data_IF_340007096892
#
_entry.id   IF_340007096892
#
_cell.length_a   1.000
_cell.length_b   1.000
_cell.length_c   1.000
_cell.angle_alpha   90.00
_cell.angle_beta   90.00
_cell.angle_gamma   90.00
#
_symmetry.space_group_name_H-M   'P 1'
#
loop_
_entity.id
_entity.type
_entity.pdbx_description
1 polymer ?
#
# COMPACT_ATOMS: atom_id res chain seq x y z
N UNK A 1 -16.63 -16.03 -12.37
CA UNK A 1 -14.96 -16.23 -13.71
C UNK A 1 -14.52 -17.43 -12.76
N UNK A 2 -14.02 -18.51 -13.35
CA UNK A 2 -13.69 -19.59 -13.18
C UNK A 2 -11.68 -18.96 -13.10
N UNK A 3 -11.49 -18.24 -13.68
CA UNK A 3 -9.70 -18.34 -13.74
C UNK A 3 -9.17 -17.09 -13.37
N UNK A 4 -8.12 -16.37 -13.07
CA UNK A 4 -7.84 -15.13 -12.74
C UNK A 4 -6.31 -15.27 -12.77
N UNK A 5 -5.33 -13.91 -13.26
CA UNK A 5 -4.21 -13.94 -13.40
C UNK A 5 -3.92 -13.07 -12.65
N UNK A 6 -3.07 -12.91 -11.53
CA UNK A 6 -2.61 -12.25 -11.13
C UNK A 6 -0.85 -11.89 -10.88
N UNK A 7 -0.98 -10.60 -11.07
CA UNK A 7 0.38 -10.02 -11.42
C UNK A 7 1.10 -9.22 -9.80
N UNK A 8 2.30 -10.00 -9.59
CA UNK A 8 3.43 -9.85 -8.43
C UNK A 8 4.78 -9.94 -8.85
N UNK A 9 5.58 -9.34 -8.07
CA UNK A 9 6.96 -9.38 -8.06
C UNK A 9 7.94 -10.82 -7.95
N UNK A 10 8.80 -10.71 -8.25
CA UNK A 10 9.89 -12.37 -7.96
C UNK A 10 10.55 -11.88 -6.64
N UNK A 11 10.37 -11.34 -5.40
CA UNK A 11 11.20 -11.10 -4.37
C UNK A 11 10.18 -12.18 -3.13
N UNK A 12 10.83 -12.91 -2.48
CA UNK A 12 10.20 -13.79 -1.29
C UNK A 12 8.79 -13.21 -1.09
N UNK A 13 8.75 -12.06 -0.61
CA UNK A 13 8.22 -11.23 0.11
C UNK A 13 7.11 -11.11 -0.64
N UNK A 14 7.36 -10.61 -1.94
CA UNK A 14 6.15 -10.64 -3.00
C UNK A 14 5.21 -11.52 -3.47
N UNK A 15 5.80 -12.62 -3.42
CA UNK A 15 5.49 -14.06 -3.40
C UNK A 15 4.45 -14.71 -2.41
N UNK A 16 5.09 -13.92 -1.06
CA UNK A 16 4.07 -14.25 0.21
C UNK A 16 3.10 -13.82 0.11
N UNK A 17 2.91 -12.55 -0.07
CA UNK A 17 1.92 -11.40 -0.24
C UNK A 17 1.07 -11.84 -0.96
N UNK A 18 1.27 -12.05 -2.61
CA UNK A 18 0.29 -12.60 -3.39
C UNK A 18 -0.16 -14.07 -3.44
N UNK A 19 0.35 -15.15 -2.47
CA UNK A 19 0.00 -15.98 -1.89
C UNK A 19 -1.16 -15.82 -0.50
N UNK A 20 -1.14 -15.22 0.03
CA UNK A 20 -1.86 -14.45 0.97
C UNK A 20 -3.42 -14.11 0.34
N UNK A 21 -2.99 -12.81 -0.82
CA UNK A 21 -4.49 -12.75 -1.54
C UNK A 21 -5.46 -13.97 -2.48
N UNK A 22 -4.27 -14.45 -2.69
CA UNK A 22 -4.66 -16.38 -3.07
C UNK A 22 -6.10 -17.11 -2.19
N UNK A 23 -5.34 -16.90 -1.10
CA UNK A 23 -5.57 -17.54 -0.27
C UNK A 23 -6.97 -16.71 0.36
N UNK A 24 -7.44 -15.95 0.35
CA UNK A 24 -8.26 -14.98 0.75
C UNK A 24 -9.54 -15.11 -0.65
N UNK A 25 -9.01 -15.10 -1.72
CA UNK A 25 -9.93 -15.30 -2.90
C UNK A 25 -10.71 -16.51 -3.08
N UNK A 26 -9.38 -18.05 -2.71
CA UNK A 26 -10.20 -19.05 -2.93
C UNK A 26 -11.05 -19.29 -1.59
N UNK A 27 -10.93 -18.48 -0.13
CA UNK A 27 -11.45 -19.36 1.04
C UNK A 27 -12.93 -18.69 0.24
N UNK A 28 -13.20 -17.29 -0.20
CA UNK A 28 -14.72 -16.60 -0.73
C UNK A 28 -15.19 -17.37 -2.25
N UNK A 29 -13.89 -17.47 -3.12
CA UNK A 29 -14.74 -18.54 -4.27
C UNK A 29 -13.82 -19.90 -4.30
N UNK A 30 -13.97 -21.14 -3.80
CA UNK A 30 -13.56 -22.09 -3.72
C UNK A 30 -13.06 -22.74 -5.27
N UNK A 31 -13.61 -22.43 -6.35
CA UNK A 31 -13.42 -22.96 -7.72
C UNK A 31 -12.71 -21.86 -8.53
N UNK A 32 -11.85 -20.67 -7.57
CA UNK A 32 -11.44 -19.85 -8.64
C UNK A 32 -10.08 -20.44 -8.34
N UNK A 33 -9.77 -20.96 -10.14
CA UNK A 33 -8.33 -20.82 -10.38
C UNK A 33 -7.62 -19.50 -10.29
N UNK A 34 -6.43 -19.65 -9.67
CA UNK A 34 -5.04 -18.22 -9.64
C UNK A 34 -3.75 -18.65 -10.23
N UNK A 35 -3.59 -18.34 -11.28
CA UNK A 35 -2.21 -18.07 -11.91
C UNK A 35 -1.68 -16.74 -11.63
N UNK A 36 -0.21 -17.53 -10.93
CA UNK A 36 1.12 -16.16 -10.86
C UNK A 36 1.54 -15.45 -12.30
N UNK A 37 1.65 -14.31 -12.56
CA UNK A 37 2.26 -13.46 -13.16
C UNK A 37 3.37 -12.96 -12.75
N UNK A 38 4.51 -13.53 -12.33
CA UNK A 38 5.64 -12.62 -12.27
C UNK A 38 6.22 -11.68 -13.08
N UNK A 39 6.08 -10.39 -12.64
CA UNK A 39 7.22 -9.35 -13.22
C UNK A 39 8.15 -8.91 -12.56
N UNK A 40 9.38 -8.66 -13.85
CA UNK A 40 10.62 -8.09 -13.36
C UNK A 40 10.32 -6.46 -13.42
N UNK A 41 10.81 -5.76 -12.25
CA UNK A 41 10.26 -4.41 -12.21
C UNK A 41 11.63 -3.48 -12.61
N UNK A 42 11.82 -2.38 -13.00
CA UNK A 42 12.93 -1.66 -13.27
C UNK A 42 13.72 -1.70 -11.81
N UNK A 43 12.96 -1.37 -10.89
CA UNK A 43 13.84 -1.33 -9.57
C UNK A 43 14.19 -2.62 -9.04
N UNK A 44 13.94 -4.02 -10.17
CA UNK A 44 14.54 -4.81 -9.25
C UNK A 44 15.88 -5.58 -10.00
N UNK A 45 15.84 -4.45 -11.35
CA UNK A 45 17.26 -4.29 -11.86
C UNK A 45 17.98 -3.81 -11.46
N UNK A 46 18.37 -2.93 -10.83
CA UNK A 46 18.80 -1.86 -10.08
C UNK A 46 19.11 -2.04 -8.25
N UNK A 47 19.72 -2.94 -7.94
CA UNK A 47 20.15 -3.06 -6.43
C UNK A 47 21.21 -2.44 -5.82
N UNK A 48 21.74 -1.75 -6.50
CA UNK A 48 23.01 -1.37 -6.23
C UNK A 48 22.94 0.38 -5.60
N UNK A 49 22.05 1.56 -6.60
CA UNK A 49 21.93 2.36 -6.57
C UNK A 49 21.16 3.01 -5.28
N UNK A 50 21.32 3.54 -4.86
CA UNK A 50 20.39 4.32 -3.52
C UNK A 50 18.94 4.63 -4.21
N UNK A 51 18.11 4.48 -3.53
CA UNK A 51 16.58 4.48 -3.93
C UNK A 51 16.32 6.16 -4.49
N UNK A 52 17.15 6.93 -3.38
CA UNK A 52 16.87 8.24 -4.13
C UNK A 52 18.19 9.40 -4.90
N UNK A 53 18.55 8.06 -5.99
CA UNK A 53 18.93 8.42 -6.95
C UNK A 53 19.00 7.51 -8.07
N UNK A 54 17.48 7.24 -7.64
CA UNK A 54 16.99 6.57 -8.89
C UNK A 54 15.40 7.46 -8.97
N UNK A 55 15.83 8.15 -10.36
CA UNK A 55 14.46 8.67 -11.24
C UNK A 55 13.06 7.66 -11.28
N UNK A 56 11.96 7.79 -10.08
CA UNK A 56 10.36 7.70 -10.37
C UNK A 56 9.96 6.80 -9.31
N UNK A 57 8.73 7.30 -8.88
CA UNK A 57 8.33 6.84 -8.24
C UNK A 57 7.85 5.73 -8.25
N UNK A 58 7.30 5.27 -9.51
CA UNK A 58 6.73 3.72 -10.13
C UNK A 58 7.81 2.62 -10.61
N UNK A 59 9.15 2.26 -9.65
CA UNK A 59 10.05 1.95 -10.19
C UNK A 59 9.49 0.25 -10.46
N UNK A 60 8.68 -0.07 -8.99
CA UNK A 60 8.08 -1.11 -8.75
C UNK A 60 6.51 -1.54 -9.39
N UNK A 61 6.41 -0.74 -9.92
CA UNK A 61 4.64 -0.37 -10.02
C UNK A 61 4.27 -0.51 -11.39
N UNK A 62 5.16 0.32 -12.49
CA UNK A 62 4.95 0.41 -13.63
C UNK A 62 4.96 -0.64 -14.70
N UNK A 63 5.69 -1.72 -14.97
CA UNK A 63 6.05 -3.11 -15.74
C UNK A 63 5.16 -3.91 -15.18
N UNK A 64 4.25 -3.76 -13.40
CA UNK A 64 2.91 -4.37 -13.43
C UNK A 64 2.05 -4.10 -13.71
N UNK A 65 1.63 -2.53 -13.85
CA UNK A 65 0.25 -1.80 -14.27
C UNK A 65 0.11 -2.06 -15.73
N UNK A 66 1.38 -2.16 -16.53
CA UNK A 66 1.45 -2.44 -18.28
C UNK A 66 0.66 -3.66 -18.21
N UNK A 67 1.00 -4.50 -17.62
CA UNK A 67 -0.10 -6.13 -17.50
C UNK A 67 -1.35 -5.97 -17.00
N UNK A 68 -1.54 -5.11 -16.23
CA UNK A 68 -3.11 -4.72 -15.62
C UNK A 68 -3.79 -4.08 -17.45
N UNK A 69 -3.09 -3.17 -18.02
CA UNK A 69 -3.58 -2.54 -18.95
C UNK A 69 -3.78 -3.15 -19.88
N UNK A 70 -2.56 -4.04 -20.83
CA UNK A 70 -2.73 -5.07 -21.69
C UNK A 70 -3.79 -6.15 -21.78
N UNK A 71 -4.18 -6.51 -20.50
CA UNK A 71 -5.26 -7.87 -20.24
C UNK A 71 -4.16 -8.92 -19.95
N UNK A 72 -2.91 -8.82 -19.56
CA UNK A 72 -1.67 -10.09 -19.51
C UNK A 72 -2.31 -10.22 -17.88
N UNK A 73 -2.58 -9.75 -17.23
CA UNK A 73 -3.07 -9.79 -15.79
C UNK A 73 -4.43 -9.11 -15.20
N UNK A 74 -4.76 -9.69 -14.58
CA UNK A 74 -6.26 -9.33 -13.98
C UNK A 74 -6.05 -8.70 -12.45
N UNK A 75 -5.44 -8.81 -12.44
CA UNK A 75 -5.38 -8.13 -10.42
C UNK A 75 -3.95 -7.90 -10.10
N UNK A 76 -3.53 -6.87 -9.52
CA UNK A 76 -1.88 -6.84 -9.09
C UNK A 76 -1.65 -7.13 -7.81
N UNK A 77 -0.63 -7.63 -6.73
CA UNK A 77 -0.46 -7.16 -5.09
C UNK A 77 0.87 -6.28 -5.12
N UNK A 78 0.89 -5.38 -4.26
CA UNK A 78 1.66 -4.60 -3.83
C UNK A 78 1.54 -4.46 -2.09
N UNK A 79 2.69 -4.18 -1.73
CA UNK A 79 3.09 -3.76 -0.76
C UNK A 79 2.42 -1.90 -0.74
N UNK A 80 1.40 -1.65 0.13
CA UNK A 80 0.35 -0.42 -0.13
C UNK A 80 1.57 0.75 -0.36
N UNK A 81 2.75 0.62 0.57
CA UNK A 81 3.90 1.89 1.14
C UNK A 81 5.17 2.01 -0.14
N UNK A 82 4.86 0.84 -1.46
CA UNK A 82 5.66 0.88 -2.76
C UNK A 82 4.72 1.39 -3.73
N UNK A 83 3.67 1.77 -3.20
CA UNK A 83 2.73 2.24 -4.46
C UNK A 83 2.61 3.70 -4.84
N UNK A 84 3.06 4.60 -5.76
CA UNK A 84 3.27 6.13 -6.25
C UNK A 84 2.02 6.74 -5.50
N UNK A 85 1.95 7.56 -5.43
CA UNK A 85 0.91 8.53 -5.28
C UNK A 85 -0.25 8.37 -6.35
N UNK A 86 0.36 8.86 -7.92
CA UNK A 86 -0.92 8.63 -8.48
C UNK A 86 -0.78 7.02 -9.18
N UNK A 87 -1.83 6.15 -9.62
CA UNK A 87 -1.61 5.19 -9.75
C UNK A 87 -2.01 4.98 -11.79
N UNK A 88 -1.56 4.49 -12.69
CA UNK A 88 -1.99 4.70 -14.01
C UNK A 88 -3.17 4.50 -14.23
N UNK A 89 -3.87 5.73 -15.69
CA UNK A 89 -5.25 5.76 -15.86
C UNK A 89 -5.81 4.68 -16.08
N UNK A 90 -7.02 4.71 -15.99
CA UNK A 90 -7.57 3.53 -16.23
C UNK A 90 -7.42 1.65 -14.76
N UNK A 91 -6.93 2.29 -14.10
CA UNK A 91 -6.33 1.32 -12.91
C UNK A 91 -7.16 1.88 -11.51
N UNK A 92 -7.35 0.83 -10.64
CA UNK A 92 -8.01 1.12 -9.33
C UNK A 92 -7.47 -0.01 -8.29
N UNK A 93 -6.98 0.74 -6.72
CA UNK A 93 -6.89 0.14 -5.48
C UNK A 93 -8.58 -0.65 -5.43
N UNK A 94 -8.75 -1.98 -5.77
CA UNK A 94 -10.30 -2.45 -5.83
C UNK A 94 -9.73 -3.23 -4.30
N UNK A 95 -8.95 -3.44 -3.16
CA UNK A 95 -9.30 -3.70 -2.38
C UNK A 95 -7.80 -3.89 -1.21
N UNK A 96 -8.01 -3.96 -0.38
CA UNK A 96 -6.51 -3.64 1.02
C UNK A 96 -6.51 -4.37 1.81
N UNK A 97 -5.76 -5.15 2.50
CA UNK A 97 -5.58 -5.92 3.38
C UNK A 97 -4.32 -5.71 4.58
N UNK A 98 -4.27 -6.35 5.77
CA UNK A 98 -3.39 -6.05 6.69
C UNK A 98 -2.61 -7.22 6.54
N UNK A 99 -1.35 -7.00 6.65
CA UNK A 99 -0.17 -8.02 7.02
C UNK A 99 -0.43 -8.71 7.71
N UNK A 100 -0.85 -8.44 9.15
CA UNK A 100 -0.88 -9.28 9.83
C UNK A 100 -1.06 -10.90 9.67
N UNK A 101 -1.86 -11.79 8.47
CA UNK A 101 -2.21 -12.95 8.67
C UNK A 101 -0.61 -13.38 7.62
N UNK A 102 0.42 -12.59 7.50
CA UNK A 102 1.52 -13.29 6.59
C UNK A 102 2.16 -14.63 7.42
N UNK A 103 2.49 -15.49 7.36
CA UNK A 103 3.47 -16.06 7.78
C UNK A 103 4.61 -15.39 7.66
N UNK A 104 5.48 -15.34 8.43
CA UNK A 104 7.02 -14.27 8.53
C UNK A 104 8.25 -15.03 8.18
N UNK A 105 8.48 -14.10 7.07
CA UNK A 105 10.20 -14.53 6.99
C UNK A 105 10.57 -13.63 7.26
N UNK A 106 11.02 -13.90 8.58
CA UNK A 106 11.60 -13.68 9.93
C UNK A 106 13.21 -13.15 9.63
N UNK A 107 13.82 -12.33 9.59
CA UNK A 107 15.05 -12.49 9.45
C UNK A 107 15.92 -12.74 10.74
N UNK A 108 17.22 -13.44 10.42
CA UNK A 108 17.83 -13.65 11.15
C UNK A 108 18.35 -12.54 12.33
N UNK A 109 17.75 -12.33 13.20
CA UNK A 109 18.09 -11.00 14.53
C UNK A 109 19.19 -11.57 15.75
N UNK A 110 20.13 -12.56 15.12
CA UNK A 110 21.01 -13.16 16.43
C UNK A 110 21.99 -12.42 16.33
N UNK A 111 22.30 -11.73 17.72
CA UNK A 111 23.55 -10.63 18.15
C UNK A 111 22.80 -9.47 17.88
N UNK A 112 21.17 -8.94 17.69
CA UNK A 112 20.65 -7.87 17.49
C UNK A 112 20.02 -7.37 18.51
N UNK A 113 20.36 -6.90 19.72
CA UNK A 113 18.74 -5.66 20.40
C UNK A 113 17.91 -5.66 19.60
N UNK A 114 16.72 -6.35 19.71
CA UNK A 114 15.60 -5.99 19.30
C UNK A 114 14.25 -5.07 20.02
N UNK A 115 14.28 -4.18 19.81
CA UNK A 115 12.72 -3.34 20.09
C UNK A 115 11.67 -3.18 19.51
N UNK A 116 10.92 -3.20 19.47
CA UNK A 116 9.40 -2.49 19.09
C UNK A 116 9.40 -1.05 18.91
N UNK A 117 9.63 -0.08 18.18
CA UNK A 117 9.47 1.28 18.44
C UNK A 117 7.94 1.49 18.47
N UNK A 118 7.54 2.75 19.00
CA UNK A 118 5.61 3.04 18.90
C UNK A 118 6.45 3.67 17.84
N UNK A 119 4.99 3.82 17.30
CA UNK A 119 4.50 4.81 16.02
C UNK A 119 4.42 6.37 16.05
N UNK A 120 4.67 7.06 17.47
CA UNK A 120 4.84 8.15 18.24
C UNK A 120 6.42 8.20 18.13
N UNK A 121 7.10 7.38 18.01
CA UNK A 121 8.94 7.88 18.23
C UNK A 121 9.67 7.20 17.09
N UNK A 122 8.83 6.06 16.17
CA UNK A 122 9.63 6.55 14.82
C UNK A 122 8.16 6.14 13.81
N UNK A 123 7.74 7.22 13.38
CA UNK A 123 6.50 7.13 12.39
C UNK A 123 6.98 6.24 11.03
N UNK A 124 5.71 5.23 10.47
CA UNK A 124 6.23 4.21 9.86
C UNK A 124 6.12 5.27 8.26
N UNK A 125 6.00 4.57 7.44
CA UNK A 125 5.98 5.22 5.90
C UNK A 125 4.48 5.17 5.75
N UNK A 126 3.98 5.75 4.85
CA UNK A 126 2.31 5.52 4.33
C UNK A 126 1.87 4.17 4.06
N UNK A 127 1.21 3.93 4.78
CA UNK A 127 0.44 2.63 3.97
C UNK A 127 1.14 1.39 4.69
N UNK A 128 2.53 1.30 5.24
CA UNK A 128 3.24 0.59 5.72
C UNK A 128 2.63 -0.74 6.58
N UNK A 129 2.57 -1.98 6.05
CA UNK A 129 2.17 -3.13 6.43
C UNK A 129 0.64 -3.25 6.36
N UNK A 130 0.57 -2.66 5.03
CA UNK A 130 -0.81 -2.85 4.18
C UNK A 130 -0.30 -3.82 2.56
N UNK A 131 -1.25 -4.68 2.32
CA UNK A 131 -1.55 -4.64 1.30
C UNK A 131 -2.49 -3.94 0.20
N UNK A 132 -1.63 -3.65 -1.06
CA UNK A 132 -3.49 -3.34 -2.46
C UNK A 132 -2.78 -4.44 -3.21
N UNK A 133 -4.10 -4.78 -3.44
CA UNK A 133 -4.81 -5.16 -4.87
C UNK A 133 -5.52 -4.29 -5.75
N UNK A 134 -4.60 -4.16 -6.79
CA UNK A 134 -4.61 -3.38 -7.99
C UNK A 134 -5.55 -3.89 -9.19
N UNK A 135 -6.70 -3.46 -9.59
CA UNK A 135 -7.28 -4.01 -11.30
C UNK A 135 -7.55 -2.82 -11.70
N UNK A 136 -8.36 -3.38 -12.93
CA UNK A 136 -8.90 -2.63 -13.89
C UNK A 136 -9.94 -1.78 -13.44
N UNK A 137 -10.65 -0.22 -13.59
CA UNK A 137 -11.80 -0.02 -13.13
C UNK A 137 -12.44 -0.22 -13.65
N UNK A 138 -12.86 -0.82 -15.30
CA UNK A 138 -14.11 -1.54 -15.82
C UNK A 138 -14.25 -2.67 -15.37
N UNK A 139 -13.50 -3.10 -14.76
CA UNK A 139 -13.58 -4.69 -14.37
C UNK A 139 -14.58 -5.06 -13.15
N UNK A 140 -15.95 -5.06 -13.21
CA UNK A 140 -16.78 -4.66 -11.83
C UNK A 140 -16.96 -5.60 -11.22
N UNK A 141 -16.73 -7.45 -12.16
CA UNK A 141 -16.78 -8.46 -11.21
C UNK A 141 -15.49 -8.86 -10.30
N UNK A 142 -14.28 -8.34 -11.00
CA UNK A 142 -13.39 -8.30 -10.12
C UNK A 142 -12.89 -7.31 -8.74
N UNK A 143 -13.52 -6.23 -9.24
CA UNK A 143 -13.88 -5.09 -8.12
C UNK A 143 -15.10 -5.65 -7.16
N UNK A 144 -15.87 -6.54 -7.11
CA UNK A 144 -16.92 -7.08 -6.21
C UNK A 144 -16.02 -8.06 -5.55
N UNK A 145 -15.37 -8.80 -6.07
CA UNK A 145 -14.51 -10.20 -5.35
C UNK A 145 -13.36 -9.62 -4.60
N UNK A 146 -12.73 -8.39 -4.83
CA UNK A 146 -11.94 -7.40 -4.09
C UNK A 146 -12.68 -6.67 -2.76
N UNK A 147 -13.55 -6.46 -3.49
CA UNK A 147 -14.33 -5.99 -1.94
C UNK A 147 -14.81 -6.86 -0.93
N UNK A 148 -14.90 -8.28 -1.36
CA UNK A 148 -15.26 -9.30 -0.23
C UNK A 148 -14.08 -9.51 0.67
N UNK A 149 -12.95 -9.78 -0.13
CA UNK A 149 -11.89 -9.67 0.83
C UNK A 149 -11.66 -8.82 1.41
N UNK A 150 -11.79 -7.42 1.31
CA UNK A 150 -11.16 -6.16 1.93
C UNK A 150 -10.75 -6.38 3.82
N UNK A 151 -10.21 -5.85 4.11
CA UNK A 151 -10.20 -5.46 5.08
C UNK A 151 -11.02 -3.71 5.40
N UNK A 152 -12.05 -3.60 5.98
CA UNK A 152 -12.23 -2.77 5.75
C UNK A 152 -11.46 -1.28 6.39
N UNK A 153 -10.98 -1.92 7.81
CA UNK A 153 -10.15 -0.50 8.85
C UNK A 153 -9.26 -0.31 7.67
N UNK A 154 -8.02 -1.55 7.35
CA UNK A 154 -7.08 -1.34 6.74
C UNK A 154 -7.50 -0.56 5.48
N UNK A 155 -8.47 -0.43 4.43
CA UNK A 155 -9.07 0.27 3.17
C UNK A 155 -8.97 1.79 3.88
N UNK A 156 -9.65 1.72 4.90
CA UNK A 156 -9.93 3.16 5.24
C UNK A 156 -8.54 4.26 5.93
N UNK A 157 -7.88 2.95 6.11
CA UNK A 157 -6.17 4.13 6.67
C UNK A 157 -5.25 3.85 5.51
N UNK A 158 -5.77 3.06 4.92
CA UNK A 158 -4.97 3.15 3.33
C UNK A 158 -5.63 4.42 2.55
N UNK A 159 -6.77 4.99 2.58
CA UNK A 159 -7.28 5.95 2.18
C UNK A 159 -6.97 7.45 2.75
N UNK A 160 -6.89 6.99 3.97
CA UNK A 160 -6.79 8.20 4.93
C UNK A 160 -5.54 9.16 4.71
N UNK A 161 -4.08 7.89 4.67
CA UNK A 161 -2.88 7.95 4.77
C UNK A 161 -2.68 8.63 2.89
N UNK A 162 -2.48 7.59 2.18
CA UNK A 162 -2.62 8.24 0.68
C UNK A 162 -3.48 9.52 0.14
N UNK A 163 -4.80 10.09 1.09
CA UNK A 163 -4.93 11.28 0.82
C UNK A 163 -4.07 12.45 1.28
N UNK A 164 -3.52 12.11 2.79
CA UNK A 164 -2.25 13.10 2.78
C UNK A 164 -0.83 13.24 2.28
N UNK A 165 -0.59 11.78 1.85
CA UNK A 165 0.50 11.85 0.67
C UNK A 165 0.28 12.68 -0.37
N UNK A 166 -0.95 12.66 -1.13
CA UNK A 166 -1.15 13.39 -2.38
C UNK A 166 -1.43 14.60 -1.98
N UNK A 167 -1.76 14.82 -0.89
CA UNK A 167 -1.90 16.57 -0.40
C UNK A 167 -0.52 16.95 -0.20
N UNK A 168 0.36 16.46 0.40
CA UNK A 168 1.71 16.92 0.98
C UNK A 168 2.35 17.20 -0.44
N UNK A 169 2.07 16.37 -1.78
CA UNK A 169 2.85 16.48 -2.38
C UNK A 169 4.30 15.92 -3.07
N UNK A 170 4.76 15.21 -2.11
CA UNK A 170 6.18 14.90 -2.22
C UNK A 170 6.55 14.12 -2.95
N UNK A 171 7.36 14.67 -3.86
CA UNK A 171 8.67 13.32 -4.59
C UNK A 171 8.82 12.72 -3.13
N UNK A 172 9.57 11.31 -3.74
CA UNK A 172 9.73 10.23 -3.09
C UNK A 172 11.21 10.51 -2.21
N UNK A 173 12.27 11.79 -2.29
CA UNK A 173 13.31 12.62 -1.56
C UNK A 173 12.89 12.79 -0.56
N UNK A 174 11.59 13.26 -0.42
CA UNK A 174 11.45 14.32 1.12
C UNK A 174 11.36 13.19 2.40
N UNK A 175 11.81 13.22 3.61
CA UNK A 175 11.57 12.39 4.69
C UNK A 175 10.08 12.67 5.07
N UNK A 176 9.61 11.83 5.19
CA UNK A 176 7.82 11.71 5.37
C UNK A 176 7.34 10.35 5.97
N UNK A 177 6.46 10.33 7.29
CA UNK A 177 6.01 9.35 7.59
C UNK A 177 4.70 10.04 7.92
N UNK A 178 3.21 8.86 7.79
CA UNK A 178 1.84 8.68 8.07
C UNK A 178 1.71 8.08 8.47
N UNK A 179 0.43 8.00 9.63
CA UNK A 179 0.47 6.98 10.38
C UNK A 179 -1.47 7.12 10.42
N UNK A 180 -2.00 6.65 10.27
CA UNK A 180 -3.79 6.75 10.72
C UNK A 180 -3.89 5.40 11.48
N UNK A 181 -4.46 5.68 13.03
CA UNK A 181 -5.02 4.42 13.87
C UNK A 181 -6.44 4.93 14.27
N UNK A 182 -6.96 3.88 14.03
CA UNK A 182 -8.92 3.39 14.18
C UNK A 182 -8.84 2.79 15.03
N UNK A 183 -9.83 3.10 15.92
CA UNK A 183 -10.09 2.30 17.47
C UNK A 183 -11.93 3.04 17.24
N UNK A 184 -12.67 2.50 17.23
CA UNK A 184 -14.38 2.60 16.73
C UNK A 184 -14.64 3.57 15.78
N UNK A 185 -14.68 4.34 16.26
CA UNK A 185 -15.22 5.94 15.30
C UNK A 185 -14.14 6.74 15.97
N UNK A 186 -12.72 6.93 16.50
CA UNK A 186 -11.90 7.64 16.53
C UNK A 186 -10.93 7.44 15.75
N UNK A 187 -9.91 8.50 15.15
CA UNK A 187 -9.13 8.28 14.25
C UNK A 187 -8.31 8.95 14.87
N UNK A 188 -6.94 8.62 15.09
CA UNK A 188 -5.44 9.50 14.80
C UNK A 188 -4.62 9.40 13.88
N UNK A 189 -4.61 10.49 13.26
CA UNK A 189 -3.14 11.40 12.45
C UNK A 189 -2.38 12.12 12.51
N UNK A 190 -1.64 11.13 12.51
CA UNK A 190 -0.01 11.44 13.06
C UNK A 190 0.72 11.49 11.31
N UNK A 191 1.79 12.51 11.39
CA UNK A 191 2.15 12.84 9.92
C UNK A 191 3.84 13.53 10.52
N UNK A 192 4.55 13.03 10.24
CA UNK A 192 5.96 13.98 9.61
C UNK A 192 6.29 14.29 8.95
N UNK A 193 6.47 15.32 8.33
CA UNK A 193 7.14 16.08 7.01
C UNK A 193 8.34 17.09 7.06
N UNK A 194 8.67 16.91 6.36
CA UNK A 194 10.68 17.73 6.70
C UNK A 194 10.97 17.81 7.97
N UNK A 195 10.79 17.03 8.87
CA UNK A 195 11.08 17.72 10.24
C UNK A 195 9.90 18.35 11.42
N UNK A 196 8.92 18.22 10.78
CA UNK A 196 7.84 18.55 11.54
C UNK A 196 6.84 17.60 11.65
N UNK A 197 6.39 17.40 13.10
CA UNK A 197 5.53 16.54 12.74
C UNK A 197 4.17 17.24 13.91
N UNK A 198 3.17 16.47 12.98
CA UNK A 198 1.49 17.21 13.98
C UNK A 198 0.56 15.78 13.64
N UNK A 199 0.26 16.14 15.11
CA UNK A 199 -1.04 14.76 15.46
C UNK A 199 -2.38 15.82 15.84
N UNK A 200 -3.05 14.49 15.38
CA UNK A 200 -4.44 15.48 15.30
C UNK A 200 -5.66 14.09 15.46
N UNK A 201 -6.54 14.19 16.63
CA UNK A 201 -7.65 13.30 16.42
C UNK A 201 -9.06 13.95 15.99
N UNK A 202 -9.98 12.96 15.29
CA UNK A 202 -11.07 13.15 14.99
C UNK A 202 -12.18 12.06 15.08
N UNK A 203 -13.65 12.38 14.94
CA UNK A 203 -14.41 11.01 14.57
C UNK A 203 -14.05 11.04 13.23
N UNK A 204 -14.38 9.22 12.80
CA UNK A 204 -14.34 9.12 11.37
C UNK A 204 -14.75 9.41 10.55
N UNK A 205 -16.26 10.48 10.77
CA UNK A 205 -16.54 11.46 9.56
C UNK A 205 -16.08 12.70 9.30
N UNK A 206 -15.13 12.79 9.76
CA UNK A 206 -14.24 14.30 10.13
C UNK A 206 -12.46 14.06 9.49
N UNK A 207 -12.42 13.27 9.50
CA UNK A 207 -10.81 12.59 8.79
C UNK A 207 -10.29 13.62 8.05
N UNK A 208 -11.56 13.39 7.15
CA UNK A 208 -10.48 14.36 5.44
C UNK A 208 -10.26 15.89 5.87
N UNK A 209 -11.46 16.40 6.79
CA UNK A 209 -11.17 17.78 7.19
C UNK A 209 -10.02 17.89 8.07
N UNK A 210 -9.46 16.75 8.97
CA UNK A 210 -8.51 16.95 10.07
C UNK A 210 -7.61 17.03 9.14
N UNK A 211 -7.53 16.02 7.80
CA UNK A 211 -6.34 15.90 7.27
C UNK A 211 -5.91 17.85 6.32
N UNK A 212 -6.85 17.69 5.74
CA UNK A 212 -6.77 18.94 5.62
C UNK A 212 -6.03 20.35 6.56
N UNK A 213 -6.56 19.85 7.74
CA UNK A 213 -5.98 21.00 8.86
C UNK A 213 -4.73 20.60 9.25
N UNK A 214 -3.78 19.21 8.94
CA UNK A 214 -2.75 18.72 9.36
C UNK A 214 -1.95 19.29 8.10
N UNK A 215 -2.21 19.58 6.73
CA UNK A 215 -1.35 19.53 5.30
C UNK A 215 -1.03 21.45 5.69
N UNK A 216 -2.35 21.92 5.88
CA UNK A 216 -2.00 23.28 6.21
C UNK A 216 -0.77 23.51 7.05
N UNK A 217 -1.22 22.78 8.19
CA UNK A 217 -0.44 23.42 9.78
C UNK A 217 0.95 22.89 8.74
N UNK A 218 1.74 22.07 8.36
CA UNK A 218 2.61 21.39 7.90
C UNK A 218 3.13 22.57 6.97
N UNK A 219 2.43 22.99 6.05
CA UNK A 219 2.69 24.05 4.50
C UNK A 219 2.70 25.35 5.59
N UNK A 220 2.49 26.15 6.68
CA UNK A 220 2.43 27.16 6.81
C UNK A 220 3.72 28.13 6.89
N UNK A 221 5.05 27.38 6.85
CA UNK A 221 6.47 27.84 6.86
C UNK A 221 6.94 27.86 5.22
N UNK A 222 6.41 27.27 3.66
CA UNK A 222 6.42 27.55 2.78
C UNK A 222 6.42 28.58 2.14
#
# INVERSE_FOLDING_TARGET
MKKLILATRGSELAIAQAEEVKRKLISTVPELEIEFLEVVTSGDADRKSPLSSIDGNDLFVREIEEKLISGKADIAVHSAENLPFEIAEGLIIGGALSVADLEKIEPDLSGLSVSKCDAKDFIPAACQGMLAVECRKADEDIRKLLADITDYESMLRFEMERYLLGRLKSDCSVPMGIHAYIDNCDVELSVMFCGKYVHKNCVITEWRRTADEIVEELCLDK
#
